data_IF_789620900907
#
_entry.id   IF_789620900907
#
_cell.length_a   1.000
_cell.length_b   1.000
_cell.length_c   1.000
_cell.angle_alpha   90.00
_cell.angle_beta   90.00
_cell.angle_gamma   90.00
#
_symmetry.space_group_name_H-M   'P 1'
#
loop_
_entity.id
_entity.type
_entity.pdbx_description
1 polymer ?
#
# COMPACT_ATOMS: atom_id res chain seq x y z
N UNK A 1 7.24 26.95 10.03
CA UNK A 1 6.30 26.85 9.30
C UNK A 1 5.85 25.80 9.72
N UNK A 2 4.93 24.95 10.30
CA UNK A 2 4.65 23.59 10.06
C UNK A 2 3.76 23.14 8.75
N UNK A 3 4.15 22.71 8.08
CA UNK A 3 3.53 22.25 6.82
C UNK A 3 2.71 20.90 7.18
N UNK A 4 1.54 21.29 7.47
CA UNK A 4 0.41 20.60 7.81
C UNK A 4 -0.01 19.74 6.01
N UNK A 5 0.70 18.63 6.11
CA UNK A 5 0.63 17.67 4.58
C UNK A 5 -0.34 17.03 4.54
N UNK A 6 -1.27 16.56 5.98
CA UNK A 6 -2.80 15.71 5.97
C UNK A 6 -3.75 16.81 5.84
N UNK A 7 -4.82 17.04 4.79
CA UNK A 7 -5.24 18.31 4.83
C UNK A 7 -6.70 17.93 6.06
N UNK A 8 -7.23 19.17 6.16
CA UNK A 8 -8.56 19.18 7.16
C UNK A 8 -9.62 18.36 6.71
N UNK A 9 -10.00 18.56 4.95
CA UNK A 9 -10.62 17.40 4.54
C UNK A 9 -10.52 16.31 5.00
N UNK A 10 -9.24 15.62 4.38
CA UNK A 10 -8.81 14.36 5.01
C UNK A 10 -9.49 13.64 6.01
N UNK A 11 -8.78 14.53 6.98
CA UNK A 11 -9.18 14.48 8.56
C UNK A 11 -10.73 14.34 8.95
N UNK A 12 -11.66 15.28 8.42
CA UNK A 12 -13.09 15.24 8.35
C UNK A 12 -14.17 14.07 7.70
N UNK A 13 -13.00 13.46 6.86
CA UNK A 13 -13.27 12.55 6.03
C UNK A 13 -13.21 11.26 6.58
N UNK A 14 -12.09 11.24 7.62
CA UNK A 14 -11.65 10.04 8.51
C UNK A 14 -12.48 9.55 9.29
N UNK A 15 -12.94 11.31 10.34
CA UNK A 15 -14.08 11.34 11.38
C UNK A 15 -15.44 10.46 11.28
N UNK A 16 -15.94 11.04 9.50
CA UNK A 16 -16.90 10.87 9.46
C UNK A 16 -17.36 9.16 9.31
N UNK A 17 -16.18 8.86 8.75
CA UNK A 17 -16.26 7.27 7.97
C UNK A 17 -15.83 6.63 9.18
N UNK A 18 -15.22 6.96 10.57
CA UNK A 18 -15.03 6.43 11.86
C UNK A 18 -16.82 6.12 12.15
N UNK A 19 -17.62 7.48 12.00
CA UNK A 19 -18.92 6.74 13.26
C UNK A 19 -19.66 6.50 11.99
N UNK A 20 -19.71 6.19 10.85
CA UNK A 20 -20.61 6.24 9.89
C UNK A 20 -20.54 4.29 9.94
N UNK A 21 -19.44 3.92 9.91
CA UNK A 21 -19.49 2.46 10.00
C UNK A 21 -19.17 2.21 11.97
N UNK A 22 -19.47 3.15 12.31
CA UNK A 22 -20.03 3.06 13.96
C UNK A 22 -18.73 2.05 14.63
N UNK A 23 -17.42 2.46 14.06
CA UNK A 23 -16.23 2.19 15.05
C UNK A 23 -15.88 2.91 16.02
N UNK A 24 -15.74 2.32 17.28
CA UNK A 24 -15.20 2.36 18.61
C UNK A 24 -13.80 2.70 18.43
N UNK A 25 -13.35 4.43 18.26
CA UNK A 25 -12.06 4.57 18.62
C UNK A 25 -11.07 4.32 19.47
N UNK A 26 -12.14 3.67 20.41
CA UNK A 26 -11.35 3.92 22.19
C UNK A 26 -10.81 2.32 22.23
N UNK A 27 -11.66 1.09 21.55
CA UNK A 27 -11.63 -0.05 21.87
C UNK A 27 -12.00 -0.44 22.94
N UNK A 28 -11.27 -1.27 23.76
CA UNK A 28 -12.07 -1.73 24.91
C UNK A 28 -11.28 -1.39 26.24
N UNK A 29 -11.43 0.21 26.27
CA UNK A 29 -10.93 1.12 26.72
C UNK A 29 -12.01 2.40 27.29
N UNK A 30 -12.54 2.98 28.14
CA UNK A 30 -13.12 3.68 28.28
C UNK A 30 -12.49 4.95 27.63
N UNK A 31 -13.57 6.02 26.83
CA UNK A 31 -12.44 6.92 25.82
C UNK A 31 -11.46 8.61 26.93
N UNK A 32 -11.42 8.14 28.24
CA UNK A 32 -10.63 8.74 29.20
C UNK A 32 -9.78 7.86 29.20
N UNK A 33 -9.82 6.71 29.58
CA UNK A 33 -8.60 5.51 30.03
C UNK A 33 -7.65 5.77 28.41
N UNK A 34 -8.64 5.92 27.29
CA UNK A 34 -7.82 5.59 25.75
C UNK A 34 -6.99 7.37 25.98
N UNK A 35 -7.53 8.11 26.03
CA UNK A 35 -7.06 9.76 25.63
C UNK A 35 -6.08 9.41 26.99
N UNK A 36 -5.95 9.07 28.10
CA UNK A 36 -4.87 9.66 29.48
C UNK A 36 -3.61 8.37 28.61
N UNK A 37 -3.67 7.73 27.86
CA UNK A 37 -2.15 6.99 27.01
C UNK A 37 -1.85 7.67 26.02
N UNK A 38 -2.36 9.31 25.94
CA UNK A 38 -2.03 10.38 24.54
C UNK A 38 -1.79 11.21 25.03
N UNK A 39 -2.25 11.80 26.37
CA UNK A 39 -2.52 13.03 27.09
C UNK A 39 -2.27 13.27 28.42
N UNK A 40 -1.77 13.98 29.11
CA UNK A 40 -1.39 14.00 30.87
C UNK A 40 -3.31 14.84 30.88
N UNK A 41 -4.09 14.20 31.01
CA UNK A 41 -5.77 14.76 31.04
C UNK A 41 -6.04 15.41 32.62
N UNK A 42 -5.23 14.77 33.54
CA UNK A 42 -5.36 15.51 34.89
C UNK A 42 -4.39 16.85 35.06
N UNK A 43 -3.15 16.71 33.53
CA UNK A 43 -2.92 18.47 33.89
C UNK A 43 -3.45 19.32 32.84
N UNK A 44 -5.02 18.96 32.06
CA UNK A 44 -5.50 19.73 31.22
C UNK A 44 -6.70 20.22 32.18
N UNK A 45 -7.33 21.83 31.23
CA UNK A 45 -8.56 22.12 31.90
C UNK A 45 -9.39 21.47 31.28
N UNK A 46 -10.51 21.28 32.60
CA UNK A 46 -11.76 21.19 31.70
C UNK A 46 -12.69 22.46 31.14
N UNK A 47 -13.47 21.72 30.05
CA UNK A 47 -13.98 22.72 29.38
C UNK A 47 -15.64 22.98 30.00
N UNK A 48 -15.89 22.71 30.87
CA UNK A 48 -16.83 21.99 31.90
C UNK A 48 -16.33 22.53 33.40
N UNK A 49 -16.63 23.98 33.67
CA UNK A 49 -16.87 24.99 35.38
C UNK A 49 -17.12 24.15 36.16
N UNK A 50 -17.42 22.54 36.54
CA UNK A 50 -17.99 21.98 37.43
C UNK A 50 -17.56 21.27 37.93
N UNK A 51 -16.30 21.33 36.61
CA UNK A 51 -14.82 20.04 36.63
C UNK A 51 -13.64 20.44 36.52
N UNK A 52 -12.69 20.24 37.36
CA UNK A 52 -11.16 20.72 37.64
C UNK A 52 -10.43 20.32 36.69
N UNK A 53 -10.45 19.14 36.13
CA UNK A 53 -9.11 18.76 35.26
C UNK A 53 -10.16 18.17 33.35
N UNK A 54 -9.79 17.83 32.82
CA UNK A 54 -10.02 17.22 31.57
C UNK A 54 -10.83 16.00 32.11
N UNK A 55 -9.70 15.06 32.51
CA UNK A 55 -10.16 13.60 33.27
C UNK A 55 -11.26 13.42 33.75
N UNK A 56 -11.95 14.58 34.66
CA UNK A 56 -12.69 14.44 35.18
C UNK A 56 -14.12 15.18 34.18
N UNK A 57 -14.18 15.71 33.80
CA UNK A 57 -15.34 15.73 32.85
C UNK A 57 -15.62 15.45 31.57
N UNK A 58 -14.27 14.50 30.88
CA UNK A 58 -14.76 13.78 30.14
C UNK A 58 -15.18 12.44 30.69
N UNK A 59 -14.41 12.01 31.73
CA UNK A 59 -15.49 10.74 32.44
C UNK A 59 -16.74 11.22 32.38
N UNK A 60 -16.88 12.16 33.04
CA UNK A 60 -18.56 12.77 33.63
C UNK A 60 -19.22 12.42 32.00
N UNK A 61 -18.76 13.18 31.28
CA UNK A 61 -19.86 13.24 29.86
C UNK A 61 -20.10 12.36 28.78
N UNK A 62 -18.61 11.47 29.01
CA UNK A 62 -18.93 10.33 27.73
C UNK A 62 -18.90 8.98 28.41
N UNK A 63 -18.57 8.66 29.88
CA UNK A 63 -18.72 7.74 30.59
C UNK A 63 -19.84 7.59 31.27
N UNK A 64 -20.56 8.57 32.26
CA UNK A 64 -21.60 7.85 33.07
C UNK A 64 -22.69 8.90 32.26
N UNK A 65 -22.58 9.42 31.46
CA UNK A 65 -23.98 10.20 30.73
C UNK A 65 -24.10 10.30 29.05
N UNK A 66 -23.01 9.85 28.33
CA UNK A 66 -22.91 10.09 27.22
C UNK A 66 -23.82 10.60 26.17
N UNK A 67 -23.18 12.07 26.71
CA UNK A 67 -23.98 13.31 26.31
C UNK A 67 -23.39 14.26 25.10
N UNK A 68 -22.10 14.03 24.83
CA UNK A 68 -21.66 14.34 23.78
C UNK A 68 -21.46 12.99 22.56
N UNK A 69 -21.57 14.12 20.89
CA UNK A 69 -21.40 13.41 20.16
C UNK A 69 -20.10 12.29 20.09
N UNK A 70 -20.44 11.19 19.18
CA UNK A 70 -19.48 10.26 19.40
C UNK A 70 -17.85 10.98 18.52
N UNK A 71 -18.16 12.02 17.89
CA UNK A 71 -17.11 12.57 17.07
C UNK A 71 -16.53 13.58 17.85
N UNK A 72 -16.77 13.75 19.05
CA UNK A 72 -16.42 14.99 19.84
C UNK A 72 -14.97 14.98 20.49
N UNK A 73 -13.95 14.26 20.29
CA UNK A 73 -12.62 14.01 20.58
C UNK A 73 -11.70 15.08 19.28
N UNK A 74 -12.61 14.48 18.16
CA UNK A 74 -11.78 15.53 16.81
C UNK A 74 -12.23 17.01 16.54
N UNK A 75 -13.18 17.49 17.25
CA UNK A 75 -13.64 18.74 17.83
C UNK A 75 -13.23 19.26 18.74
N UNK A 76 -13.00 18.84 20.08
CA UNK A 76 -12.96 19.32 21.32
C UNK A 76 -11.61 20.00 21.47
N UNK A 77 -11.88 21.18 21.98
CA UNK A 77 -10.44 22.43 21.86
C UNK A 77 -9.24 22.01 22.47
N UNK A 78 -9.41 20.91 23.34
CA UNK A 78 -8.08 20.70 23.91
C UNK A 78 -7.31 19.81 23.27
N UNK A 79 -7.93 18.89 22.14
CA UNK A 79 -7.57 18.09 21.27
C UNK A 79 -6.96 18.87 19.99
N UNK A 80 -7.77 19.59 19.47
CA UNK A 80 -8.16 19.86 18.39
C UNK A 80 -7.49 18.93 17.08
N UNK A 81 -8.10 17.82 16.62
CA UNK A 81 -7.48 16.75 15.87
C UNK A 81 -7.83 17.24 14.60
N UNK A 82 -8.42 17.70 14.13
CA UNK A 82 -8.57 18.18 12.55
C UNK A 82 -7.45 19.44 12.56
N UNK A 83 -7.32 20.30 13.65
CA UNK A 83 -6.48 21.20 13.33
C UNK A 83 -5.14 21.02 13.87
N UNK A 84 -4.92 20.39 15.05
CA UNK A 84 -3.68 19.76 15.57
C UNK A 84 -2.70 19.50 14.53
N UNK A 85 -1.03 19.72 14.93
CA UNK A 85 -0.19 19.33 13.75
C UNK A 85 -0.10 17.46 13.25
N UNK A 86 0.45 17.11 12.41
CA UNK A 86 0.45 15.58 11.54
C UNK A 86 0.56 14.83 12.67
N UNK A 87 1.76 15.35 13.44
CA UNK A 87 2.08 14.05 14.34
C UNK A 87 1.27 13.41 15.28
N UNK A 88 0.27 14.73 15.99
CA UNK A 88 -0.96 14.42 16.84
C UNK A 88 -1.58 13.78 15.94
N UNK A 89 -2.33 14.07 15.26
CA UNK A 89 -3.50 13.22 14.30
C UNK A 89 -2.76 12.11 14.45
N UNK A 90 -1.56 11.37 13.56
CA UNK A 90 -1.19 10.27 13.46
C UNK A 90 -0.95 9.67 14.58
N UNK A 91 -0.69 9.94 15.56
CA UNK A 91 -0.45 9.37 17.00
C UNK A 91 -1.69 8.85 17.70
N UNK A 92 -3.02 9.51 17.31
CA UNK A 92 -4.34 9.75 17.73
C UNK A 92 -4.90 7.98 17.04
N UNK A 93 -4.77 8.57 15.35
CA UNK A 93 -4.86 6.76 14.42
C UNK A 93 -4.21 5.86 14.59
N UNK A 94 -2.68 6.12 14.89
CA UNK A 94 -1.94 4.62 15.59
C UNK A 94 -2.63 4.27 16.58
N UNK A 95 -2.50 4.88 17.62
CA UNK A 95 -3.11 4.39 19.23
C UNK A 95 -4.24 3.91 18.53
N UNK A 96 -5.55 4.18 18.09
CA UNK A 96 -6.54 3.35 18.09
C UNK A 96 -6.53 2.12 17.40
N UNK A 97 -5.26 1.81 16.66
CA UNK A 97 -5.04 0.12 15.87
C UNK A 97 -4.11 -0.51 16.99
N UNK A 98 -3.21 0.28 18.19
CA UNK A 98 -2.46 -0.56 19.04
C UNK A 98 -3.30 -1.91 19.75
N UNK A 99 -2.39 -2.90 19.57
CA UNK A 99 -3.37 -4.18 20.13
C UNK A 99 -3.67 -4.32 21.64
N UNK A 100 -2.87 -2.80 22.39
CA UNK A 100 -3.57 -2.97 23.86
C UNK A 100 -5.32 -2.56 23.68
N UNK A 101 -5.44 -1.62 22.58
CA UNK A 101 -6.88 -0.95 22.79
C UNK A 101 -8.07 -1.68 21.18
N UNK A 102 -6.79 -2.44 20.51
CA UNK A 102 -8.08 -3.06 19.83
C UNK A 102 -7.58 -4.63 20.33
N UNK A 103 -8.60 -5.63 20.69
CA UNK A 103 -8.51 -6.92 20.60
C UNK A 103 -8.51 -7.78 19.77
N UNK A 104 -9.37 -7.31 18.46
CA UNK A 104 -9.60 -8.02 17.39
C UNK A 104 -8.61 -7.71 16.39
N UNK A 105 -8.15 -8.77 15.68
CA UNK A 105 -7.32 -8.38 14.39
C UNK A 105 -7.95 -7.85 13.00
N UNK A 106 -9.31 -8.84 12.91
CA UNK A 106 -10.23 -8.25 11.90
C UNK A 106 -10.28 -7.09 11.57
N UNK A 107 -10.97 -6.10 12.99
CA UNK A 107 -11.22 -5.42 13.29
C UNK A 107 -10.22 -4.27 13.00
N UNK A 108 -8.83 -4.47 13.84
CA UNK A 108 -7.96 -3.64 13.05
C UNK A 108 -7.90 -3.47 12.03
N UNK A 109 -8.01 -4.36 11.11
CA UNK A 109 -7.44 -4.56 9.21
C UNK A 109 -8.66 -3.42 8.83
N UNK A 110 -9.74 -3.68 9.15
CA UNK A 110 -11.08 -3.06 8.86
C UNK A 110 -11.04 -1.38 9.15
N UNK A 111 -10.66 -1.01 10.31
CA UNK A 111 -10.27 0.11 10.70
C UNK A 111 -8.88 0.90 10.10
N UNK A 112 -7.91 -0.06 9.78
CA UNK A 112 -6.57 0.57 8.89
C UNK A 112 -7.02 0.64 7.94
N UNK A 113 -7.60 0.13 6.51
CA UNK A 113 -8.58 0.01 5.51
C UNK A 113 -8.93 1.34 5.54
N UNK A 114 -10.27 1.42 6.03
CA UNK A 114 -10.70 2.81 6.22
C UNK A 114 -10.18 4.39 6.33
N UNK A 115 -9.30 3.98 7.22
CA UNK A 115 -8.50 5.37 7.87
C UNK A 115 -7.51 5.47 6.36
N UNK A 116 -6.75 4.30 5.84
CA UNK A 116 -6.01 4.66 4.79
C UNK A 116 -6.40 5.39 3.39
N UNK A 117 -7.80 4.41 3.36
CA UNK A 117 -8.75 5.20 2.11
C UNK A 117 -8.37 6.69 2.17
N UNK A 118 -8.46 7.33 2.98
CA UNK A 118 -8.33 8.69 3.22
C UNK A 118 -6.85 9.33 3.05
N UNK A 119 -6.08 8.62 4.22
CA UNK A 119 -4.60 9.02 4.42
C UNK A 119 -4.11 9.14 3.11
N UNK A 120 -4.37 8.19 2.45
CA UNK A 120 -3.29 8.11 0.41
C UNK A 120 -3.71 9.18 -0.37
N UNK A 121 -4.64 9.83 -0.12
CA UNK A 121 -5.11 11.38 -0.82
C UNK A 121 -4.03 12.34 -0.52
N UNK A 122 -3.73 12.06 0.69
CA UNK A 122 -2.24 13.19 0.94
C UNK A 122 -1.41 12.59 1.26
N UNK A 123 -1.03 11.74 0.48
CA UNK A 123 0.57 10.85 0.07
C UNK A 123 0.60 10.50 1.32
N UNK A 124 0.17 9.71 2.36
CA UNK A 124 0.23 8.98 3.81
C UNK A 124 -0.65 7.86 3.84
N UNK A 125 -0.24 6.85 4.44
CA UNK A 125 -0.65 5.59 5.26
C UNK A 125 -0.12 5.10 6.49
N UNK A 126 -0.76 4.02 7.22
CA UNK A 126 -0.96 3.43 8.17
C UNK A 126 0.28 2.11 7.87
N UNK A 127 1.53 1.94 8.12
CA UNK A 127 1.84 0.17 7.67
C UNK A 127 2.32 -0.47 9.17
N UNK A 128 2.48 -1.51 9.00
CA UNK A 128 3.38 -2.22 10.14
C UNK A 128 4.44 -1.71 10.32
N UNK A 129 4.63 -1.96 11.74
CA UNK A 129 6.12 -0.77 11.67
C UNK A 129 6.51 -2.25 12.69
N UNK A 130 6.41 -2.79 13.66
CA UNK A 130 6.59 -3.84 14.25
C UNK A 130 5.65 -4.58 14.90
N UNK A 131 5.60 -5.66 15.89
CA UNK A 131 4.84 -6.19 16.42
C UNK A 131 5.04 -6.64 17.79
N UNK A 132 4.21 -6.77 18.78
CA UNK A 132 3.60 -7.15 20.24
C UNK A 132 3.35 -8.29 19.73
N UNK A 133 3.69 -8.99 21.14
CA UNK A 133 3.18 -10.82 20.99
C UNK A 133 2.34 -11.36 19.53
N UNK A 134 3.31 -10.93 18.67
CA UNK A 134 2.37 -11.72 17.64
C UNK A 134 1.41 -10.53 16.66
N UNK A 135 0.82 -9.41 17.19
CA UNK A 135 -0.09 -8.58 16.53
C UNK A 135 0.49 -7.17 16.27
N UNK A 136 0.24 -6.62 14.88
CA UNK A 136 0.62 -5.88 14.10
C UNK A 136 0.56 -3.99 14.99
N UNK A 137 1.51 -3.34 15.59
CA UNK A 137 1.35 -2.00 15.72
C UNK A 137 1.89 -1.11 14.06
N UNK A 138 1.28 -0.45 13.97
CA UNK A 138 1.36 0.94 13.16
C UNK A 138 1.91 2.17 13.07
N UNK A 139 2.47 2.42 12.51
CA UNK A 139 2.86 3.56 12.40
C UNK A 139 2.78 4.50 10.92
N UNK A 140 2.73 5.87 10.60
CA UNK A 140 2.61 6.13 9.77
C UNK A 140 3.57 6.49 8.75
N UNK A 141 3.88 6.34 7.36
CA UNK A 141 4.53 6.59 6.56
C UNK A 141 4.02 6.82 5.31
N UNK A 142 5.15 7.50 4.15
CA UNK A 142 4.78 8.26 3.02
C UNK A 142 3.89 7.34 2.05
N UNK A 143 3.12 6.99 1.47
CA UNK A 143 2.84 6.45 0.33
C UNK A 143 3.70 6.46 -0.75
N UNK A 144 4.54 5.20 -0.63
CA UNK A 144 5.30 5.33 -1.81
C UNK A 144 4.85 5.03 -3.28
N UNK A 145 4.63 6.18 -3.64
CA UNK A 145 3.78 5.95 -5.02
C UNK A 145 4.67 5.69 -6.57
N UNK A 146 4.29 4.33 -6.37
CA UNK A 146 4.60 3.69 -7.83
C UNK A 146 3.88 4.77 -8.81
N UNK A 147 4.39 5.37 -9.71
CA UNK A 147 3.90 6.30 -10.47
C UNK A 147 2.49 5.88 -10.79
N UNK A 148 1.71 6.75 -10.67
CA UNK A 148 0.31 6.77 -10.59
C UNK A 148 -0.23 6.15 -11.96
N UNK A 149 0.53 6.54 -12.88
CA UNK A 149 0.44 5.82 -14.50
C UNK A 149 0.47 3.90 -13.86
N UNK A 150 1.44 3.62 -13.09
CA UNK A 150 1.74 1.99 -13.02
C UNK A 150 0.36 1.63 -12.14
N UNK A 151 0.15 2.31 -11.37
CA UNK A 151 -1.40 1.78 -10.49
C UNK A 151 -2.13 1.65 -11.28
N UNK A 152 -2.54 2.69 -12.38
CA UNK A 152 -3.57 3.01 -13.17
C UNK A 152 -3.41 1.85 -14.19
N UNK A 153 -2.34 1.33 -14.73
CA UNK A 153 -1.85 0.68 -15.93
C UNK A 153 -2.26 -0.90 -15.33
N UNK A 154 -1.92 -1.13 -13.97
CA UNK A 154 -1.96 -2.25 -13.26
C UNK A 154 -3.74 -2.51 -12.72
N UNK A 155 -4.73 -1.51 -12.84
CA UNK A 155 -6.27 -1.62 -12.93
C UNK A 155 -6.67 -1.95 -14.30
N UNK A 156 -5.89 -1.88 -15.85
CA UNK A 156 -6.63 -2.36 -16.95
C UNK A 156 -6.43 -3.60 -16.73
N UNK A 157 -5.51 -4.20 -16.05
CA UNK A 157 -5.24 -5.83 -16.36
C UNK A 157 -5.95 -6.70 -15.04
N UNK A 158 -6.72 -5.69 -14.38
CA UNK A 158 -7.50 -6.24 -13.69
C UNK A 158 -9.28 -6.39 -14.35
N UNK A 159 -9.33 -5.62 -15.17
CA UNK A 159 -10.86 -6.51 -15.53
C UNK A 159 -10.55 -7.44 -16.61
N UNK A 160 -10.17 -7.79 -16.78
CA UNK A 160 -9.65 -8.81 -17.87
C UNK A 160 -9.39 -10.33 -17.36
N UNK A 161 -8.16 -10.22 -16.57
CA UNK A 161 -7.92 -11.79 -15.97
C UNK A 161 -8.71 -11.48 -14.25
N UNK A 162 -8.09 -12.74 -13.53
CA UNK A 162 -8.92 -12.98 -11.96
C UNK A 162 -8.65 -11.44 -11.30
N UNK A 163 -9.44 -10.44 -11.34
CA UNK A 163 -9.28 -9.35 -11.01
C UNK A 163 -8.51 -9.54 -9.53
N UNK A 164 -8.96 -10.38 -8.72
CA UNK A 164 -8.47 -10.01 -7.18
C UNK A 164 -7.36 -10.96 -7.23
N UNK A 165 -6.66 -11.73 -8.00
CA UNK A 165 -5.17 -11.80 -8.23
C UNK A 165 -4.33 -10.88 -8.60
N UNK A 166 -4.78 -10.08 -9.48
CA UNK A 166 -3.84 -9.07 -10.23
C UNK A 166 -4.00 -7.68 -8.99
N UNK A 167 -5.03 -7.76 -8.33
CA UNK A 167 -5.40 -6.71 -7.23
C UNK A 167 -4.33 -7.35 -6.30
N UNK A 168 -4.42 -8.17 -5.56
CA UNK A 168 -3.62 -8.87 -4.59
C UNK A 168 -2.34 -8.67 -5.09
N UNK A 169 -1.77 -8.81 -6.41
CA UNK A 169 -0.06 -9.00 -6.49
C UNK A 169 0.06 -7.64 -6.52
N UNK A 170 -0.16 -6.31 -6.88
CA UNK A 170 -0.19 -4.90 -6.67
C UNK A 170 -0.15 -4.79 -5.18
N UNK A 171 -1.43 -5.04 -4.55
CA UNK A 171 -1.50 -4.47 -3.13
C UNK A 171 0.02 -4.79 -2.46
N UNK A 172 0.23 -6.25 -2.58
CA UNK A 172 1.30 -6.88 -2.36
C UNK A 172 2.56 -6.13 -2.82
N UNK A 173 3.13 -5.61 -4.09
CA UNK A 173 4.13 -4.77 -4.01
C UNK A 173 4.35 -3.68 -3.52
N UNK A 174 3.04 -2.73 -3.38
CA UNK A 174 3.00 -1.66 -3.26
C UNK A 174 3.66 -1.79 -1.66
N UNK A 175 2.66 -2.41 -0.32
CA UNK A 175 2.87 -2.67 0.65
C UNK A 175 4.47 -3.16 1.02
N UNK A 176 5.08 -3.68 0.09
CA UNK A 176 6.57 -4.73 0.43
C UNK A 176 7.24 -2.81 0.00
N UNK A 177 7.20 -2.45 -0.98
CA UNK A 177 8.08 -1.02 -1.54
C UNK A 177 8.91 -0.27 -0.36
N UNK A 178 7.76 -0.51 0.68
CA UNK A 178 8.83 0.66 1.73
C UNK A 178 9.61 -0.18 3.06
N UNK A 179 8.86 -1.11 3.27
CA UNK A 179 9.66 -2.22 4.33
C UNK A 179 10.44 -3.21 3.79
N UNK A 180 10.11 -3.70 2.84
CA UNK A 180 10.63 -4.71 2.08
C UNK A 180 10.90 -5.30 0.83
N UNK A 181 12.09 -4.21 0.32
CA UNK A 181 12.17 -4.35 -1.36
C UNK A 181 12.75 -5.39 -1.83
N UNK A 182 12.97 -6.66 -1.29
CA UNK A 182 13.38 -7.98 -2.26
C UNK A 182 11.81 -8.24 -1.80
N UNK A 183 11.08 -8.42 -1.37
CA UNK A 183 9.97 -8.60 -1.45
C UNK A 183 9.09 -8.31 -2.83
N UNK A 184 9.19 -6.61 -2.68
CA UNK A 184 8.20 -6.03 -3.69
C UNK A 184 9.07 -6.35 -4.98
N UNK A 185 10.47 -6.70 -5.02
CA UNK A 185 11.06 -7.09 -6.48
C UNK A 185 10.69 -8.69 -6.81
N UNK A 186 10.28 -8.98 -6.09
CA UNK A 186 9.84 -10.89 -6.05
C UNK A 186 8.83 -11.24 -6.36
N UNK A 187 7.91 -10.57 -5.92
CA UNK A 187 6.31 -9.90 -6.47
C UNK A 187 5.87 -9.69 -7.37
N UNK A 188 7.00 -8.60 -7.88
CA UNK A 188 6.67 -7.88 -9.54
C UNK A 188 7.47 -8.97 -10.41
N UNK A 189 8.38 -9.74 -10.08
CA UNK A 189 8.70 -10.90 -10.95
C UNK A 189 7.77 -11.68 -11.43
N UNK A 190 7.12 -12.33 -10.56
CA UNK A 190 6.05 -13.37 -10.21
C UNK A 190 5.25 -12.67 -10.76
N UNK A 191 5.18 -11.29 -10.96
CA UNK A 191 3.55 -10.51 -11.79
C UNK A 191 3.51 -10.81 -13.13
N UNK A 192 5.08 -10.44 -13.71
CA UNK A 192 5.28 -10.71 -15.07
C UNK A 192 5.02 -12.17 -15.68
N UNK A 193 5.75 -12.66 -14.83
CA UNK A 193 5.92 -14.59 -15.18
C UNK A 193 4.03 -14.82 -15.01
N UNK A 194 3.23 -14.77 -14.15
CA UNK A 194 1.92 -14.86 -14.29
C UNK A 194 1.38 -14.44 -15.83
N UNK A 195 1.07 -13.13 -15.85
CA UNK A 195 1.14 -12.57 -16.92
C UNK A 195 1.15 -13.18 -18.36
N UNK A 196 2.47 -13.56 -18.50
CA UNK A 196 3.22 -14.34 -19.19
C UNK A 196 2.83 -15.58 -19.67
N UNK A 197 2.36 -16.21 -18.89
CA UNK A 197 1.97 -18.06 -18.77
C UNK A 197 0.43 -17.68 -18.75
N UNK A 198 -0.09 -16.99 -18.99
CA UNK A 198 -1.64 -16.42 -18.57
C UNK A 198 -2.05 -16.47 -20.63
N UNK A 199 -1.79 -15.46 -20.88
CA UNK A 199 -1.03 -15.03 -22.35
C UNK A 199 -1.25 -16.25 -23.64
N UNK A 200 0.19 -17.35 -22.73
CA UNK A 200 0.65 -18.43 -23.69
C UNK A 200 -0.38 -19.78 -23.34
N UNK A 201 -1.03 -19.38 -22.51
CA UNK A 201 -1.88 -20.65 -21.85
C UNK A 201 -3.16 -20.37 -23.08
N UNK A 202 -4.18 -18.96 -23.04
CA UNK A 202 -5.28 -18.20 -23.89
C UNK A 202 -4.62 -18.74 -25.12
N UNK A 203 -3.54 -18.17 -25.76
CA UNK A 203 -3.32 -18.70 -26.94
C UNK A 203 -3.06 -20.18 -27.47
N UNK A 204 -3.14 -21.04 -26.83
CA UNK A 204 -3.17 -22.66 -27.23
C UNK A 204 -1.55 -22.87 -27.29
N UNK A 205 -0.56 -22.05 -26.60
CA UNK A 205 1.02 -22.62 -26.80
C UNK A 205 1.38 -23.34 -25.85
N UNK A 206 2.49 -24.13 -25.92
CA UNK A 206 3.02 -25.39 -24.97
C UNK A 206 4.16 -24.30 -23.98
N UNK A 207 4.20 -24.40 -23.07
CA UNK A 207 4.35 -23.86 -21.31
C UNK A 207 5.30 -24.74 -20.72
N UNK A 208 6.46 -24.55 -20.45
CA UNK A 208 7.68 -25.01 -19.98
C UNK A 208 7.03 -24.33 -18.39
N UNK A 209 6.81 -25.56 -17.30
CA UNK A 209 6.71 -24.91 -15.81
C UNK A 209 8.07 -24.22 -15.31
N UNK A 210 8.99 -24.49 -16.12
CA UNK A 210 10.21 -24.07 -15.67
C UNK A 210 11.31 -23.26 -16.40
N UNK A 211 10.71 -22.22 -17.43
CA UNK A 211 11.15 -21.46 -18.20
C UNK A 211 11.17 -20.16 -17.11
N UNK A 212 12.44 -19.73 -17.74
CA UNK A 212 12.85 -18.25 -16.98
C UNK A 212 11.84 -17.31 -17.99
N UNK A 213 11.97 -16.10 -17.30
CA UNK A 213 11.37 -14.85 -17.21
C UNK A 213 11.99 -14.23 -18.76
N UNK A 214 12.98 -14.01 -19.02
CA UNK A 214 13.42 -13.56 -20.43
C UNK A 214 12.41 -14.27 -21.61
N UNK A 215 12.61 -15.87 -21.32
CA UNK A 215 12.43 -16.81 -22.55
C UNK A 215 10.94 -16.27 -22.62
N UNK A 216 10.06 -16.55 -21.38
CA UNK A 216 8.75 -16.38 -21.04
C UNK A 216 8.83 -14.87 -22.05
N UNK A 217 8.94 -13.72 -22.28
CA UNK A 217 8.71 -12.29 -22.49
C UNK A 217 8.69 -12.73 -23.98
N UNK A 218 9.77 -13.45 -24.06
CA UNK A 218 10.38 -13.46 -25.64
C UNK A 218 9.15 -14.21 -26.50
N UNK A 219 9.00 -15.10 -26.01
CA UNK A 219 7.73 -16.08 -26.24
C UNK A 219 6.46 -15.41 -26.60
N UNK A 220 5.74 -14.84 -26.11
CA UNK A 220 4.77 -13.69 -25.72
C UNK A 220 4.76 -12.81 -26.55
N UNK A 221 6.13 -11.97 -27.07
CA UNK A 221 6.12 -11.30 -27.68
C UNK A 221 6.19 -11.77 -29.12
N UNK A 222 7.02 -12.93 -29.34
CA UNK A 222 6.48 -13.35 -30.46
C UNK A 222 5.20 -14.03 -30.91
N UNK A 223 4.79 -14.66 -30.06
CA UNK A 223 2.92 -14.72 -30.09
C UNK A 223 2.03 -13.87 -30.41
N UNK A 224 2.13 -12.51 -30.06
CA UNK A 224 1.71 -11.42 -30.43
C UNK A 224 2.38 -10.12 -31.16
N UNK A 225 2.97 -11.22 -32.62
CA UNK A 225 3.66 -10.04 -33.14
C UNK A 225 4.41 -9.23 -33.17
N UNK A 226 4.47 -8.98 -31.92
CA UNK A 226 5.47 -7.12 -31.62
C UNK A 226 6.50 -8.04 -32.04
N UNK A 227 6.96 -9.16 -32.18
CA UNK A 227 8.38 -9.22 -33.04
C UNK A 227 8.12 -9.32 -34.84
N UNK A 228 8.57 -8.30 -35.38
CA UNK A 228 8.00 -8.65 -37.42
C UNK A 228 9.18 -9.66 -37.65
N UNK A 229 8.49 -10.49 -38.09
CA UNK A 229 8.81 -11.79 -39.19
C UNK A 229 9.43 -10.24 -40.33
N UNK A 230 10.65 -11.11 -40.24
CA UNK A 230 11.76 -10.54 -41.26
C UNK A 230 10.87 -9.80 -42.73
N UNK A 231 10.43 -8.66 -42.39
CA UNK A 231 10.11 -7.87 -43.53
C UNK A 231 10.94 -7.21 -44.20
N UNK A 232 11.30 -6.89 -45.19
CA UNK A 232 12.51 -5.90 -46.07
C UNK A 232 11.50 -4.83 -45.95
N UNK A 233 12.27 -3.92 -45.28
CA UNK A 233 11.89 -2.13 -45.13
C UNK A 233 11.41 -2.24 -43.84
N UNK A 234 11.69 -2.56 -43.04
CA UNK A 234 10.72 -2.16 -41.43
C UNK A 234 11.26 -1.04 -41.08
N UNK A 235 10.68 0.09 -40.55
CA UNK A 235 10.80 1.35 -40.15
C UNK A 235 11.30 1.18 -38.42
N UNK A 236 12.54 1.80 -38.84
CA UNK A 236 13.39 2.22 -37.38
C UNK A 236 12.98 2.23 -36.26
N UNK A 237 11.22 2.63 -36.27
CA UNK A 237 10.17 2.61 -34.80
C UNK A 237 10.04 1.61 -34.15
N UNK A 238 9.80 0.08 -35.08
CA UNK A 238 9.84 -1.03 -34.82
C UNK A 238 11.04 -1.94 -34.39
N UNK A 239 11.79 -1.79 -34.60
CA UNK A 239 13.45 -2.00 -33.95
C UNK A 239 13.38 -1.51 -33.08
N UNK A 240 13.33 -0.27 -33.03
CA UNK A 240 13.33 0.57 -31.58
C UNK A 240 12.25 -0.36 -30.33
N UNK A 241 10.69 -0.56 -30.88
CA UNK A 241 9.90 -0.83 -30.12
C UNK A 241 10.26 -2.58 -29.29
N UNK A 242 11.22 -3.53 -30.28
CA UNK A 242 11.82 -4.31 -29.94
C UNK A 242 12.82 -4.23 -28.75
N UNK A 243 13.23 -3.38 -28.81
CA UNK A 243 14.79 -3.33 -28.39
C UNK A 243 14.36 -2.76 -26.67
N UNK A 244 13.09 -1.88 -26.75
CA UNK A 244 12.27 -1.02 -25.63
C UNK A 244 12.36 -2.68 -24.80
N UNK A 245 11.10 -3.50 -25.28
CA UNK A 245 10.61 -5.03 -24.65
C UNK A 245 11.84 -5.74 -24.29
N UNK A 246 12.99 -5.86 -24.86
CA UNK A 246 13.75 -6.48 -24.66
C UNK A 246 14.50 -6.16 -23.55
N UNK A 247 14.86 -4.80 -23.48
CA UNK A 247 15.26 -3.97 -22.36
C UNK A 247 15.00 -4.10 -21.27
N UNK A 248 13.26 -3.57 -20.98
CA UNK A 248 12.24 -4.53 -20.04
C UNK A 248 12.54 -5.41 -19.38
N UNK A 249 12.27 -6.43 -20.26
CA UNK A 249 12.61 -8.11 -19.67
C UNK A 249 14.43 -8.08 -19.36
N UNK A 250 15.07 -7.19 -19.27
CA UNK A 250 16.56 -7.53 -19.12
C UNK A 250 16.52 -6.92 -18.08
N UNK A 251 15.97 -5.68 -17.33
CA UNK A 251 15.96 -5.09 -16.28
C UNK A 251 15.18 -5.70 -14.68
N UNK A 252 14.11 -6.39 -15.73
CA UNK A 252 13.08 -7.09 -14.39
C UNK A 252 13.91 -8.38 -13.89
N UNK A 253 14.82 -8.94 -15.40
CA UNK A 253 15.48 -10.57 -15.10
C UNK A 253 16.87 -9.79 -13.80
N UNK A 254 17.42 -9.37 -14.27
CA UNK A 254 18.87 -8.31 -13.61
C UNK A 254 18.22 -8.01 -12.35
N UNK A 255 17.24 -7.46 -12.08
CA UNK A 255 16.74 -7.11 -10.02
C UNK A 255 16.07 -8.27 -9.39
N UNK A 256 15.76 -9.20 -10.20
CA UNK A 256 15.69 -10.35 -9.31
C UNK A 256 16.90 -11.35 -9.72
N UNK A 257 17.99 -11.05 -9.83
CA UNK A 257 19.15 -11.87 -9.81
C UNK A 257 19.87 -11.01 -8.61
N UNK A 258 19.99 -9.85 -8.75
CA UNK A 258 20.28 -8.54 -7.16
C UNK A 258 19.88 -9.21 -6.19
N UNK A 259 18.32 -9.37 -5.81
CA UNK A 259 17.46 -10.35 -4.83
C UNK A 259 18.00 -11.48 -4.81
N UNK A 260 18.11 -12.21 -5.75
CA UNK A 260 18.88 -13.61 -5.46
C UNK A 260 19.94 -13.31 -4.54
N UNK A 261 21.13 -12.32 -5.00
CA UNK A 261 22.16 -12.59 -4.34
C UNK A 261 22.57 -11.88 -3.16
N UNK A 262 21.41 -10.80 -2.74
CA UNK A 262 21.04 -10.28 -1.15
C UNK A 262 19.69 -10.73 -0.62
N UNK A 263 19.40 -12.00 -0.96
CA UNK A 263 18.15 -12.14 -0.24
C UNK A 263 18.40 -12.92 0.83
N UNK A 264 17.33 -13.30 1.49
CA UNK A 264 17.24 -13.64 3.03
C UNK A 264 17.64 -15.67 2.99
N UNK A 265 17.79 -16.26 2.43
CA UNK A 265 18.07 -17.78 2.14
C UNK A 265 19.01 -18.61 2.41
N UNK A 266 20.50 -17.51 2.58
CA UNK A 266 21.15 -18.18 2.94
C UNK A 266 21.76 -17.26 4.41
N UNK A 267 22.13 -17.61 5.71
CA UNK A 267 22.57 -16.05 6.84
C UNK A 267 23.41 -14.91 6.02
N UNK A 268 22.80 -14.30 6.61
CA UNK A 268 23.86 -12.90 5.56
C UNK A 268 24.61 -12.33 6.81
N UNK A 269 25.76 -11.98 6.73
CA UNK A 269 26.87 -11.30 7.40
C UNK A 269 25.96 -9.89 7.73
N UNK A 270 25.96 -9.37 8.76
CA UNK A 270 25.32 -7.92 8.95
C UNK A 270 25.89 -6.90 8.13
N UNK A 271 26.72 -6.88 7.87
CA UNK A 271 27.44 -5.69 6.61
C UNK A 271 27.30 -5.81 5.65
N UNK A 272 26.24 -7.04 5.12
CA UNK A 272 25.87 -6.89 4.06
C UNK A 272 24.99 -5.59 3.45
N UNK A 273 24.96 -4.60 2.59
CA UNK A 273 23.98 -3.47 2.04
C UNK A 273 23.37 -4.39 1.74
N UNK A 274 21.30 -4.01 1.86
CA UNK A 274 20.63 -4.74 1.24
C UNK A 274 20.13 -3.63 -0.01
N UNK A 275 19.12 -4.42 -0.82
CA UNK A 275 18.25 -3.26 -1.71
C UNK A 275 17.69 -2.03 -0.99
N UNK A 276 18.19 -1.02 -1.97
CA UNK A 276 17.47 -0.08 -1.80
C UNK A 276 15.64 0.36 -2.10
N UNK A 277 15.36 1.08 -1.18
CA UNK A 277 13.66 1.68 -1.97
C UNK A 277 13.88 2.18 -3.18
N UNK A 278 14.96 2.79 -3.69
CA UNK A 278 15.14 2.77 -5.41
C UNK A 278 15.58 1.95 -5.98
N UNK A 279 16.07 0.80 -6.13
CA UNK A 279 16.28 -0.39 -6.71
C UNK A 279 14.77 -1.19 -7.11
N UNK A 280 14.11 -1.00 -5.93
CA UNK A 280 12.58 -1.79 -5.58
C UNK A 280 11.59 -1.22 -6.78
N UNK A 281 11.78 0.45 -6.64
CA UNK A 281 10.62 1.01 -7.26
C UNK A 281 11.19 0.82 -9.08
N UNK A 282 12.49 0.97 -9.34
CA UNK A 282 12.81 0.51 -10.71
C UNK A 282 12.32 -0.98 -11.29
N UNK A 283 12.65 -1.85 -10.53
CA UNK A 283 12.10 -3.05 -10.95
C UNK A 283 10.55 -3.34 -10.89
N UNK A 284 9.78 -3.08 -10.07
CA UNK A 284 8.05 -2.79 -9.86
C UNK A 284 7.72 -1.45 -11.26
N UNK A 285 8.22 -1.29 -11.24
CA UNK A 285 7.42 0.07 -12.44
C UNK A 285 7.99 -0.67 -13.75
N UNK A 286 9.61 -1.00 -13.72
CA UNK A 286 9.79 -1.94 -14.99
C UNK A 286 8.76 -3.45 -15.29
N UNK A 287 8.40 -3.84 -14.60
CA UNK A 287 7.50 -5.10 -14.78
C UNK A 287 6.29 -4.75 -14.73
N UNK A 288 6.00 -3.87 -14.03
CA UNK A 288 4.54 -3.54 -14.35
C UNK A 288 4.21 -3.16 -15.84
N UNK A 289 5.14 -2.29 -16.31
CA UNK A 289 4.61 -1.37 -17.30
C UNK A 289 5.30 -2.67 -18.30
N UNK A 290 5.68 -3.81 -18.48
CA UNK A 290 6.37 -4.85 -19.64
C UNK A 290 4.67 -5.27 -19.16
N UNK A 291 4.60 -5.91 -17.62
CA UNK A 291 3.14 -6.65 -17.84
C UNK A 291 1.84 -6.36 -18.50
N UNK A 292 1.52 -4.72 -18.35
CA UNK A 292 0.47 -4.51 -19.09
C UNK A 292 0.73 -4.21 -20.54
N UNK A 293 1.48 -3.78 -20.37
CA UNK A 293 1.65 -3.27 -22.48
C UNK A 293 1.71 -4.97 -23.01
N UNK A 294 2.29 -5.94 -22.94
CA UNK A 294 2.45 -7.34 -22.85
C UNK A 294 0.68 -7.66 -23.14
N UNK A 295 -0.15 -7.25 -21.76
CA UNK A 295 -1.33 -8.12 -21.70
C UNK A 295 -2.57 -6.89 -22.78
N UNK A 296 -2.40 -5.76 -22.68
CA UNK A 296 -3.00 -4.75 -23.51
C UNK A 296 -3.06 -5.00 -24.65
N UNK A 297 -1.19 -5.59 -25.25
CA UNK A 297 -1.41 -6.21 -26.91
C UNK A 297 -2.72 -7.35 -27.41
N UNK A 298 -2.63 -8.14 -26.13
CA UNK A 298 -2.96 -9.83 -26.30
C UNK A 298 -4.56 -9.06 -26.43
N UNK A 299 -4.79 -8.49 -25.65
CA UNK A 299 -6.21 -8.18 -25.47
C UNK A 299 -6.88 -7.46 -26.72
N UNK A 300 -6.07 -6.72 -27.44
CA UNK A 300 -6.48 -5.62 -28.10
C UNK A 300 -6.67 -6.74 -29.75
N UNK A 301 -5.60 -7.85 -29.90
CA UNK A 301 -6.05 -8.44 -31.09
C UNK A 301 -6.63 -9.40 -30.78
N UNK A 302 -7.41 -9.60 -29.47
CA UNK A 302 -8.88 -10.78 -29.81
C UNK A 302 -10.28 -10.33 -29.39
N UNK A 303 -10.41 -8.66 -29.95
CA UNK A 303 -11.13 -7.68 -30.03
C UNK A 303 -11.20 -7.47 -31.60
N UNK A 304 -10.11 -7.87 -32.08
CA UNK A 304 -10.43 -8.17 -33.76
C UNK A 304 -11.01 -9.30 -34.42
#
# INVERSE_FOLDING_TARGET
MNDKQITEVTRRNISDSLILNKVNWSGRFEEQQFLARLYDLSAMPSTDRRYSTASEDIWKHRVMNSDWSNDWVFYDSRFNLINAPDEEFIRFLCEMLHPAVQSQTDEVVCIRVLINEHLVKDGWELREQMAISGRPVFAAARVVEINAHTAEAAKVVTESIDAEYVSRQVTRMQSALGSEPDVAIGTAKEFVETICKTILRERGLALDPNEKMPRLVKQVAASLDLVPKEIVGLSKATETVKRLLSNLGTVSDGLAELRNLHGTGHGKDASTVGLELRHARLAVGAATTLAVFLWESHTAETRE
#
